data_IF_781299475437
#
_entry.id   IF_781299475437
#
_cell.length_a   1.000
_cell.length_b   1.000
_cell.length_c   1.000
_cell.angle_alpha   90.00
_cell.angle_beta   90.00
_cell.angle_gamma   90.00
#
_symmetry.space_group_name_H-M   'P 1'
#
loop_
_entity.id
_entity.type
_entity.pdbx_description
1 polymer ?
#
# COMPACT_ATOMS: atom_id res chain seq x y z
N UNK A 1 -0.38 2.71 -13.34
CA UNK A 1 -0.92 3.71 -12.50
C UNK A 1 0.48 3.92 -11.56
N UNK A 2 0.67 4.68 -11.26
CA UNK A 2 1.72 4.86 -9.72
C UNK A 2 1.19 5.12 -8.72
N UNK A 3 1.43 4.18 -7.58
CA UNK A 3 1.47 4.28 -5.96
C UNK A 3 2.90 4.42 -5.35
N UNK A 4 2.35 5.20 -4.57
CA UNK A 4 3.87 5.89 -3.65
C UNK A 4 3.26 5.44 -2.53
N UNK A 5 4.44 5.02 -1.47
CA UNK A 5 4.09 4.78 -0.27
C UNK A 5 5.43 5.47 0.71
N UNK A 6 5.11 5.83 1.29
CA UNK A 6 5.47 6.65 2.58
C UNK A 6 5.69 5.94 4.15
N UNK A 7 6.82 5.30 4.34
CA UNK A 7 6.48 4.42 5.56
C UNK A 7 7.46 5.66 6.42
N UNK A 8 6.50 5.36 7.67
CA UNK A 8 6.98 6.03 9.03
C UNK A 8 7.54 5.04 10.05
N UNK A 9 8.25 5.68 10.32
CA UNK A 9 9.20 5.07 11.86
C UNK A 9 8.53 4.53 12.70
N UNK A 10 7.14 5.24 13.12
CA UNK A 10 6.06 4.97 14.36
C UNK A 10 5.36 4.27 13.49
N UNK A 11 5.82 3.34 12.31
CA UNK A 11 4.56 1.95 11.79
C UNK A 11 3.18 2.78 11.21
N UNK A 12 3.20 3.52 11.28
CA UNK A 12 2.08 4.44 10.29
C UNK A 12 3.05 4.99 8.49
N UNK A 13 1.78 4.77 6.92
CA UNK A 13 2.01 4.89 6.20
C UNK A 13 1.12 6.30 5.71
N UNK A 14 1.45 6.80 4.55
CA UNK A 14 0.50 7.23 3.63
C UNK A 14 0.88 6.83 2.41
N UNK A 15 -0.20 5.71 1.19
CA UNK A 15 -0.19 5.60 -0.01
C UNK A 15 -1.12 6.89 -0.58
N UNK A 16 -0.35 7.19 -1.86
CA UNK A 16 -1.13 8.21 -2.45
C UNK A 16 -1.17 7.40 -4.57
N UNK A 17 -2.06 7.65 -4.82
CA UNK A 17 -2.29 7.41 -6.08
C UNK A 17 -2.07 8.46 -7.38
N UNK A 18 -1.58 8.22 -8.57
CA UNK A 18 -1.25 9.21 -9.35
C UNK A 18 -2.55 9.29 -10.51
N UNK A 19 -3.56 9.00 -10.13
CA UNK A 19 -4.72 9.42 -11.08
C UNK A 19 -6.06 10.30 -9.77
N UNK A 20 -5.95 9.74 -8.59
CA UNK A 20 -7.14 9.92 -7.25
C UNK A 20 -5.86 10.71 -6.58
N UNK A 21 -6.18 12.20 -6.95
CA UNK A 21 -5.69 13.52 -6.16
C UNK A 21 -6.57 13.46 -4.76
N UNK A 22 -6.30 13.78 -3.46
CA UNK A 22 -6.66 13.62 -2.28
C UNK A 22 -7.51 12.54 -1.44
N UNK A 23 -7.26 11.29 -2.19
CA UNK A 23 -7.68 10.35 -1.70
C UNK A 23 -6.71 9.41 -1.35
N UNK A 24 -6.20 10.12 0.05
CA UNK A 24 -4.87 9.43 0.42
C UNK A 24 -5.18 8.01 1.37
N UNK A 25 -4.74 6.81 1.36
CA UNK A 25 -4.73 5.61 1.64
C UNK A 25 -3.65 5.63 3.09
N UNK A 26 -4.51 5.59 4.40
CA UNK A 26 -3.78 6.58 5.67
C UNK A 26 -3.86 5.16 6.07
N UNK A 27 -2.57 4.36 7.02
CA UNK A 27 -2.63 3.28 7.99
C UNK A 27 -1.54 3.00 8.28
N UNK A 28 -1.45 1.26 8.95
CA UNK A 28 -0.32 1.17 9.05
C UNK A 28 0.53 0.33 8.53
N UNK A 29 1.87 0.14 8.81
CA UNK A 29 2.83 -1.00 8.05
C UNK A 29 3.33 -1.90 9.11
N UNK A 30 3.55 -3.15 8.73
CA UNK A 30 3.99 -4.24 9.28
C UNK A 30 5.13 -4.91 9.02
N UNK A 31 5.96 -5.95 9.18
CA UNK A 31 6.50 -6.68 8.08
C UNK A 31 6.68 -8.39 9.00
N UNK A 32 5.90 -9.10 8.40
CA UNK A 32 5.54 -10.19 7.86
C UNK A 32 6.22 -11.29 7.04
N UNK A 33 7.41 -12.02 7.66
CA UNK A 33 8.54 -12.56 6.64
C UNK A 33 9.05 -11.51 6.11
N UNK A 34 9.22 -11.93 4.61
CA UNK A 34 9.64 -11.32 4.03
C UNK A 34 8.29 -10.21 3.25
N UNK A 35 7.50 -10.37 3.60
CA UNK A 35 5.98 -9.51 3.09
C UNK A 35 6.65 -8.05 4.42
N UNK A 36 6.35 -7.09 3.53
CA UNK A 36 5.79 -5.75 4.03
C UNK A 36 4.27 -5.59 3.58
N UNK A 37 3.30 -5.20 4.50
CA UNK A 37 1.99 -5.43 4.84
C UNK A 37 1.67 -3.85 5.11
N UNK A 38 0.40 -3.40 4.28
CA UNK A 38 0.56 -2.24 4.42
C UNK A 38 -1.38 -2.19 4.69
N UNK A 39 -1.70 -1.79 5.74
CA UNK A 39 -3.00 -1.48 6.00
C UNK A 39 -3.72 -0.24 6.09
N UNK A 40 -4.58 -0.06 5.59
CA UNK A 40 -5.31 1.23 5.93
C UNK A 40 -6.85 1.44 5.35
N UNK A 41 -7.08 2.55 5.12
CA UNK A 41 -8.32 3.06 4.23
C UNK A 41 -8.48 4.26 3.69
N UNK A 42 -9.06 4.67 2.81
CA UNK A 42 -9.23 6.21 2.06
C UNK A 42 -10.26 6.88 2.79
N UNK A 43 -10.31 8.12 2.87
CA UNK A 43 -11.83 9.45 3.41
C UNK A 43 -12.59 8.88 2.47
N UNK A 44 -12.60 8.60 1.27
CA UNK A 44 -13.63 8.08 -0.06
C UNK A 44 -14.16 6.27 -0.03
N UNK A 45 -13.65 5.94 0.59
CA UNK A 45 -13.53 4.21 1.08
C UNK A 45 -13.01 3.91 2.36
N UNK A 46 -14.31 3.64 2.82
CA UNK A 46 -14.05 3.28 4.50
C UNK A 46 -13.72 1.23 4.46
N UNK A 47 -14.09 1.18 3.51
CA UNK A 47 -13.35 -0.70 3.32
C UNK A 47 -11.89 -0.66 3.41
N UNK A 48 -11.45 -1.66 4.42
CA UNK A 48 -10.04 -1.70 4.45
C UNK A 48 -9.43 -2.42 3.01
N UNK A 49 -8.32 -1.63 3.22
CA UNK A 49 -7.51 -1.70 1.85
C UNK A 49 -6.19 -2.86 2.21
N UNK A 50 -5.48 -3.80 2.32
CA UNK A 50 -4.57 -4.61 2.44
C UNK A 50 -3.34 -4.75 1.35
N UNK A 51 -2.36 -4.17 1.26
CA UNK A 51 -1.49 -3.98 0.30
C UNK A 51 -0.02 -4.59 0.86
N UNK A 52 0.78 -5.88 0.16
CA UNK A 52 1.53 -6.92 0.29
C UNK A 52 2.47 -6.48 -0.82
N UNK A 53 3.85 -6.13 -0.09
CA UNK A 53 4.90 -6.17 -1.04
C UNK A 53 6.01 -7.16 -0.74
N UNK A 54 6.53 -7.85 -1.73
CA UNK A 54 7.74 -8.92 -1.33
C UNK A 54 8.86 -8.11 -1.01
N UNK A 55 9.23 -7.78 0.10
CA UNK A 55 10.83 -7.06 0.24
C UNK A 55 11.72 -7.17 -0.25
N UNK A 56 12.13 -8.98 -0.61
CA UNK A 56 13.11 -8.69 -1.00
C UNK A 56 13.35 -8.60 -2.34
N UNK A 57 12.19 -8.74 -2.92
CA UNK A 57 12.33 -8.73 -4.48
C UNK A 57 11.93 -6.75 -4.94
N UNK A 58 11.26 -5.92 -3.88
CA UNK A 58 10.64 -4.90 -4.24
C UNK A 58 9.48 -5.25 -4.76
N UNK A 59 8.70 -5.87 -5.06
CA UNK A 59 7.30 -5.94 -5.67
C UNK A 59 6.06 -6.18 -5.32
N UNK A 60 5.01 -5.65 -5.59
CA UNK A 60 3.88 -5.91 -5.44
C UNK A 60 3.60 -7.19 -4.79
N UNK A 61 3.22 -8.09 -4.51
CA UNK A 61 2.77 -9.19 -3.95
C UNK A 61 0.89 -9.32 -4.35
N UNK A 62 -0.04 -8.73 -3.44
CA UNK A 62 -0.90 -8.57 -3.60
C UNK A 62 -1.97 -7.63 -2.96
N UNK A 63 -2.93 -7.06 -3.51
CA UNK A 63 -4.26 -6.13 -3.07
C UNK A 63 -5.28 -6.66 -2.52
N UNK A 64 -6.01 -6.30 -1.46
CA UNK A 64 -6.66 -6.98 -1.20
C UNK A 64 -7.87 -5.52 -0.79
N UNK A 65 -9.44 -5.73 -1.70
CA UNK A 65 -10.19 -4.49 -0.58
C UNK A 65 -11.31 -5.30 -0.49
N UNK A 66 -11.95 -4.36 0.63
CA UNK A 66 -13.02 -4.94 1.58
C UNK A 66 -13.30 -6.52 1.59
N UNK A 67 -11.95 -7.42 1.53
CA UNK A 67 -11.88 -8.51 1.72
C UNK A 67 -11.85 -9.91 0.06
N UNK A 68 -11.62 -8.76 -0.57
CA UNK A 68 -11.81 -9.66 -2.12
C UNK A 68 -10.07 -8.74 -2.88
N UNK A 69 -9.22 -10.10 -3.51
CA UNK A 69 -8.54 -9.57 -4.12
C UNK A 69 -8.73 -9.06 -5.17
N UNK A 70 -7.90 -7.92 -5.33
CA UNK A 70 -7.96 -6.86 -6.21
C UNK A 70 -6.66 -7.14 -7.95
N UNK A 71 -7.33 -6.93 -8.77
CA UNK A 71 -6.29 -7.06 -9.86
C UNK A 71 -5.09 -6.20 -10.03
N UNK A 72 -3.90 -6.66 -9.67
CA UNK A 72 -2.55 -6.00 -10.09
C UNK A 72 -1.86 -6.06 -10.84
N UNK A 73 -2.51 -6.23 -12.37
CA UNK A 73 -1.50 -6.54 -13.41
C UNK A 73 -0.83 -5.02 -13.91
N UNK A 74 -1.45 -4.21 -13.44
CA UNK A 74 -1.19 -2.30 -13.86
C UNK A 74 -0.62 -1.62 -12.72
N UNK A 75 -0.03 -2.43 -11.63
CA UNK A 75 0.41 -1.57 -10.58
C UNK A 75 2.24 -2.13 -10.27
N UNK A 76 2.90 -1.55 -10.72
CA UNK A 76 4.15 -2.10 -10.82
C UNK A 76 5.27 -1.49 -9.84
N UNK A 77 5.56 -1.76 -9.00
CA UNK A 77 6.66 -1.15 -7.97
C UNK A 77 6.56 -0.61 -6.62
N UNK A 78 7.08 -0.65 -5.91
CA UNK A 78 7.45 -0.14 -4.56
C UNK A 78 8.23 1.15 -4.47
N UNK A 79 7.81 2.19 -4.31
CA UNK A 79 8.75 3.23 -4.39
C UNK A 79 9.00 3.80 -2.83
N UNK A 80 9.63 3.32 -1.72
CA UNK A 80 9.45 3.31 -0.33
C UNK A 80 10.61 4.84 -0.46
N UNK A 81 10.13 5.88 -0.12
CA UNK A 81 10.88 6.79 0.38
C UNK A 81 11.06 7.29 1.63
N UNK A 82 12.22 7.37 1.81
CA UNK A 82 13.06 7.62 3.29
C UNK A 82 12.34 8.86 4.06
N UNK A 83 11.89 9.36 4.62
CA UNK A 83 12.43 10.96 5.63
C UNK A 83 13.23 10.61 6.04
#
# INVERSE_FOLDING_TARGET
>A
MVLTFELKPDGSFIGTNSKEKDDDLIGSWKVEGELLVCEGTTEKHSEKIIIKFNKSIGKLDSVTEGGKEAPTEELDGLIVKKN
#
